data_IF_993547704339
#
_entry.id   IF_993547704339
#
_cell.length_a   1.000
_cell.length_b   1.000
_cell.length_c   1.000
_cell.angle_alpha   90.00
_cell.angle_beta   90.00
_cell.angle_gamma   90.00
#
_symmetry.space_group_name_H-M   'P 1'
#
loop_
_entity.id
_entity.type
_entity.pdbx_description
1 polymer ?
#
# COMPACT_ATOMS: atom_id res chain seq x y z
N UNK A 1 9.24 17.09 -15.95
CA UNK A 1 8.28 16.18 -16.34
C UNK A 1 8.89 14.91 -16.86
N UNK A 2 9.55 14.56 -17.83
CA UNK A 2 9.90 13.08 -18.65
C UNK A 2 10.52 12.01 -17.36
N UNK A 3 11.59 13.06 -16.72
CA UNK A 3 12.20 12.52 -15.66
C UNK A 3 11.76 11.83 -14.42
N UNK A 4 10.20 12.46 -13.92
CA UNK A 4 9.64 11.65 -13.00
C UNK A 4 8.90 10.81 -13.64
N UNK A 5 7.99 10.43 -14.91
CA UNK A 5 7.10 9.74 -15.28
C UNK A 5 8.30 8.63 -15.65
N UNK A 6 9.83 8.48 -15.83
CA UNK A 6 10.66 7.19 -16.02
C UNK A 6 11.03 6.67 -14.18
N UNK A 7 11.11 7.72 -13.15
CA UNK A 7 11.61 7.47 -12.19
C UNK A 7 10.37 6.32 -11.61
N UNK A 8 9.48 6.85 -11.60
CA UNK A 8 7.91 6.35 -11.19
C UNK A 8 7.42 5.00 -11.78
N UNK A 9 7.67 5.15 -13.21
CA UNK A 9 7.67 3.81 -13.75
C UNK A 9 8.76 2.51 -13.55
N UNK A 10 10.02 2.96 -13.17
CA UNK A 10 11.10 2.34 -12.67
C UNK A 10 10.83 1.60 -11.25
N UNK A 11 10.25 2.85 -10.42
CA UNK A 11 9.73 2.20 -8.97
C UNK A 11 8.95 1.12 -9.06
N UNK A 12 7.73 1.21 -9.94
CA UNK A 12 6.56 0.65 -10.01
C UNK A 12 7.28 -0.88 -10.08
N UNK A 13 8.05 -0.74 -11.36
CA UNK A 13 8.50 -2.08 -11.37
C UNK A 13 9.09 -2.88 -10.88
N UNK A 14 10.16 -2.54 -10.14
CA UNK A 14 10.95 -2.88 -8.85
C UNK A 14 10.19 -3.46 -7.83
N UNK A 15 9.04 -2.41 -6.95
CA UNK A 15 7.96 -2.72 -6.26
C UNK A 15 7.17 -4.22 -6.73
N UNK A 16 6.57 -4.06 -7.95
CA UNK A 16 5.97 -5.20 -8.83
C UNK A 16 7.09 -6.75 -8.53
N UNK A 17 8.55 -6.77 -8.90
CA UNK A 17 8.73 -7.86 -8.43
C UNK A 17 9.44 -8.24 -7.23
N UNK A 18 9.50 -6.68 -6.43
CA UNK A 18 9.94 -7.57 -4.94
C UNK A 18 8.29 -8.44 -4.23
N UNK A 19 7.07 -7.58 -4.86
CA UNK A 19 6.08 -8.27 -4.65
C UNK A 19 5.60 -9.04 -4.77
N UNK A 20 5.88 -9.69 -6.66
CA UNK A 20 5.88 -10.62 -6.73
C UNK A 20 6.78 -12.36 -5.77
N UNK A 21 7.80 -11.55 -5.61
CA UNK A 21 8.80 -12.57 -4.78
C UNK A 21 7.76 -12.94 -3.21
N UNK A 22 7.90 -11.93 -2.71
CA UNK A 22 7.16 -11.72 -1.17
C UNK A 22 6.19 -12.99 -1.58
N UNK A 23 5.19 -12.66 -2.42
CA UNK A 23 4.07 -13.23 -2.65
C UNK A 23 4.26 -14.87 -2.38
N UNK A 24 5.04 -15.18 -3.33
CA UNK A 24 5.72 -16.28 -3.50
C UNK A 24 5.85 -17.46 -2.65
N UNK A 25 6.53 -16.75 -1.20
CA UNK A 25 6.82 -17.33 -0.11
C UNK A 25 5.86 -17.14 1.26
N UNK A 26 4.38 -16.50 0.67
CA UNK A 26 3.71 -16.18 1.61
C UNK A 26 2.94 -16.99 1.58
N UNK A 27 2.44 -18.23 3.24
CA UNK A 27 1.29 -18.77 3.23
C UNK A 27 0.10 -18.15 3.15
N UNK A 28 -0.87 -18.76 2.51
CA UNK A 28 -2.31 -18.96 2.45
C UNK A 28 -2.46 -18.03 3.51
N UNK A 29 -2.57 -18.02 4.59
CA UNK A 29 -3.18 -17.58 5.78
C UNK A 29 -2.27 -16.08 5.98
N UNK A 30 -1.32 -15.94 5.51
CA UNK A 30 -0.21 -14.38 5.45
C UNK A 30 -1.33 -13.28 4.98
N UNK A 31 -0.85 -12.14 5.76
CA UNK A 31 -1.20 -10.61 5.35
C UNK A 31 0.12 -10.05 4.69
N UNK A 32 0.03 -8.89 4.01
CA UNK A 32 0.75 -7.91 3.85
C UNK A 32 0.56 -6.56 4.04
N UNK A 33 1.22 -5.30 4.53
CA UNK A 33 0.75 -4.36 5.17
C UNK A 33 2.25 -3.56 4.49
N UNK A 34 1.96 -2.95 3.35
CA UNK A 34 2.78 -1.58 2.76
C UNK A 34 2.64 -0.32 3.07
N UNK A 35 3.30 0.13 3.89
CA UNK A 35 3.30 1.39 4.18
C UNK A 35 3.90 2.58 2.59
N UNK A 36 3.26 3.44 2.35
CA UNK A 36 3.80 4.61 1.21
C UNK A 36 3.21 5.73 1.68
N UNK A 37 4.21 6.70 1.06
CA UNK A 37 3.63 8.34 1.08
C UNK A 37 2.58 8.32 0.55
N UNK A 38 1.25 9.12 0.57
CA UNK A 38 0.03 9.55 -0.21
C UNK A 38 0.26 9.92 -1.84
N UNK A 39 1.01 10.11 -1.88
CA UNK A 39 1.48 10.35 -3.45
C UNK A 39 1.85 9.34 -4.88
N UNK A 40 2.63 8.07 -3.72
CA UNK A 40 2.56 6.99 -4.80
C UNK A 40 1.39 6.02 -4.49
N UNK A 41 1.07 6.47 -3.88
CA UNK A 41 -0.42 5.32 -3.07
C UNK A 41 -1.33 4.61 -4.30
N UNK A 42 -2.23 5.89 -4.56
CA UNK A 42 -2.51 4.98 -6.19
C UNK A 42 -2.13 4.68 -7.40
N UNK A 43 -0.95 4.75 -7.32
CA UNK A 43 -0.66 3.76 -8.36
C UNK A 43 0.18 2.68 -7.90
N UNK A 44 0.20 2.37 -6.68
CA UNK A 44 0.43 1.18 -5.61
C UNK A 44 -0.83 0.40 -5.66
N UNK A 45 -1.98 1.00 -5.10
CA UNK A 45 -3.19 0.56 -5.20
C UNK A 45 -3.51 -0.31 -6.21
N UNK A 46 -3.49 0.33 -7.58
CA UNK A 46 -3.59 -0.35 -8.54
C UNK A 46 -2.27 -1.79 -8.81
N UNK A 47 -1.39 -1.37 -8.24
CA UNK A 47 -0.26 -3.07 -8.60
C UNK A 47 -0.42 -3.73 -7.49
N UNK A 48 -0.96 -3.61 -6.62
CA UNK A 48 -1.22 -4.51 -5.46
C UNK A 48 -2.38 -5.20 -6.07
N UNK A 49 -3.46 -4.75 -6.40
CA UNK A 49 -4.99 -5.27 -7.30
C UNK A 49 -4.21 -6.21 -7.85
N UNK A 50 -3.02 -5.98 -8.62
CA UNK A 50 -2.91 -6.31 -9.84
C UNK A 50 -2.31 -8.43 -9.36
N UNK A 51 -1.37 -8.01 -8.09
CA UNK A 51 -0.72 -8.91 -7.77
C UNK A 51 -1.07 -10.00 -6.69
N UNK A 52 -1.84 -9.47 -5.92
CA UNK A 52 -3.00 -9.98 -4.55
C UNK A 52 -4.31 -10.33 -5.06
N UNK A 53 -4.72 -9.35 -5.94
CA UNK A 53 -6.51 -9.90 -6.50
C UNK A 53 -6.70 -8.48 -5.45
N UNK A 54 -8.04 -7.75 -5.98
CA UNK A 54 -8.54 -6.95 -5.49
C UNK A 54 -9.79 -7.28 -4.14
N UNK A 55 -10.17 -9.03 -4.79
CA UNK A 55 -11.07 -9.03 -3.52
C UNK A 55 -10.14 -9.41 -2.01
N UNK A 56 -8.90 -9.27 -2.74
CA UNK A 56 -7.98 -9.83 -1.10
C UNK A 56 -7.46 -8.38 0.11
N UNK A 57 -7.96 -7.35 -0.96
CA UNK A 57 -7.27 -6.03 -0.45
C UNK A 57 -8.76 -5.83 1.23
N UNK A 58 -8.38 -5.70 1.92
CA UNK A 58 -9.03 -5.55 2.95
C UNK A 58 -9.08 -4.22 3.35
N UNK A 59 -8.17 -3.40 3.67
CA UNK A 59 -8.29 -1.89 4.26
C UNK A 59 -7.47 -0.69 3.91
N UNK A 60 -7.76 0.46 4.16
CA UNK A 60 -6.49 1.11 3.21
C UNK A 60 -6.72 2.06 5.35
N UNK A 61 -5.35 1.85 5.59
CA UNK A 61 -4.99 2.68 6.47
C UNK A 61 -4.87 4.16 6.56
N UNK A 62 -4.71 5.14 7.24
CA UNK A 62 -4.58 6.33 7.02
C UNK A 62 -4.15 6.65 8.41
N UNK A 63 -2.47 6.79 8.32
CA UNK A 63 -1.23 7.23 9.03
C UNK A 63 -1.40 8.90 9.01
N UNK A 64 -1.98 9.59 10.13
CA UNK A 64 -1.91 11.18 9.87
C UNK A 64 -0.68 11.06 10.68
N UNK A 65 0.07 12.47 9.97
CA UNK A 65 1.32 12.30 10.39
C UNK A 65 1.27 13.96 11.64
N UNK A 66 2.52 14.11 12.44
CA UNK A 66 2.03 15.33 13.08
C UNK A 66 2.55 16.61 12.93
N UNK A 67 3.46 16.44 11.69
CA UNK A 67 3.59 17.88 11.46
C UNK A 67 2.94 18.41 10.36
N UNK A 68 2.49 19.40 10.87
CA UNK A 68 1.62 20.79 10.03
C UNK A 68 2.43 21.48 9.24
N UNK A 69 2.16 21.16 7.87
CA UNK A 69 2.83 21.71 6.68
C UNK A 69 1.98 22.10 6.06
N UNK A 70 1.18 23.26 5.69
CA UNK A 70 0.51 23.57 4.57
C UNK A 70 1.40 24.42 3.40
N UNK A 71 0.76 24.40 2.22
CA UNK A 71 0.64 25.20 1.64
C UNK A 71 -0.24 26.03 1.14
N UNK A 72 -0.02 27.43 0.89
CA UNK A 72 -1.37 28.18 0.37
C UNK A 72 -1.87 27.95 -0.61
N UNK A 73 -1.88 27.12 -1.25
CA UNK A 73 -2.48 26.90 -2.57
C UNK A 73 -2.98 25.47 -2.28
N UNK A 74 -2.46 24.54 -1.74
CA UNK A 74 -3.29 23.08 -1.54
C UNK A 74 -3.64 22.91 0.33
N UNK A 75 -4.49 22.30 0.41
CA UNK A 75 -4.75 21.47 1.42
C UNK A 75 -3.39 20.62 1.65
N UNK A 76 -2.84 20.88 2.99
CA UNK A 76 -1.77 19.78 3.30
C UNK A 76 -1.73 18.37 2.92
N UNK A 77 -0.80 17.50 2.78
CA UNK A 77 -0.75 16.19 2.87
C UNK A 77 -0.28 15.87 3.71
N UNK A 78 -0.80 15.83 5.20
CA UNK A 78 -0.49 15.30 6.24
C UNK A 78 -0.31 13.70 6.35
N UNK A 79 -0.15 12.79 5.81
CA UNK A 79 -0.73 11.28 5.75
C UNK A 79 0.23 10.39 4.91
N UNK A 80 0.06 9.06 5.59
CA UNK A 80 0.63 8.34 4.86
C UNK A 80 -0.36 7.18 4.80
N UNK A 81 -0.36 6.21 3.61
CA UNK A 81 -1.05 5.66 3.54
C UNK A 81 -0.75 4.02 3.72
N UNK A 82 -1.57 3.08 4.70
CA UNK A 82 -0.78 1.42 4.26
C UNK A 82 -2.14 0.36 4.02
N UNK A 83 -1.56 -0.08 3.00
CA UNK A 83 -2.29 -0.77 2.69
C UNK A 83 -2.36 -2.14 2.77
N UNK A 84 -3.34 -2.80 3.26
CA UNK A 84 -3.76 -4.44 4.15
C UNK A 84 -4.16 -4.96 3.05
N UNK A 85 -3.29 -6.40 2.49
CA UNK A 85 -3.94 -7.51 1.72
C UNK A 85 -3.85 -8.56 2.19
N UNK A 86 -4.58 -9.74 1.58
CA UNK A 86 -4.39 -11.03 2.53
C UNK A 86 -4.15 -12.03 1.15
N UNK A 87 -3.25 -13.10 1.28
CA UNK A 87 -2.88 -13.28 0.10
C UNK A 87 -4.41 -14.76 -0.35
N UNK A 88 -5.14 -14.92 0.61
CA UNK A 88 -6.45 -15.82 0.47
C UNK A 88 -7.50 -14.92 1.29
N UNK A 89 -8.44 -14.83 0.43
CA UNK A 89 -9.78 -13.87 0.84
C UNK A 89 -10.82 -15.10 1.86
N UNK A 90 -10.15 -16.29 2.19
CA UNK A 90 -11.13 -17.02 3.50
C UNK A 90 -10.42 -17.45 3.92
N UNK A 91 -8.76 -17.71 4.02
CA UNK A 91 -8.30 -18.23 4.94
C UNK A 91 -7.20 -17.78 5.83
N UNK A 92 -7.15 -16.35 5.85
CA UNK A 92 -6.37 -15.11 6.15
C UNK A 92 -6.60 -15.50 8.03
N UNK A 93 -5.56 -14.82 9.17
CA UNK A 93 -6.04 -14.61 10.21
C UNK A 93 -5.91 -13.20 10.31
N UNK A 94 -7.03 -12.86 10.71
CA UNK A 94 -7.28 -11.45 11.41
C UNK A 94 -7.97 -11.80 13.13
N UNK A 95 -6.59 -11.19 14.06
CA UNK A 95 -6.84 -10.67 15.22
C UNK A 95 -7.20 -9.74 15.69
N UNK A 96 -8.10 -9.10 15.82
CA UNK A 96 -8.48 -7.88 16.50
C UNK A 96 -8.41 -7.96 17.86
N UNK A 97 -7.57 -6.59 17.97
CA UNK A 97 -7.19 -6.18 19.36
C UNK A 97 -8.06 -5.09 19.86
N UNK A 98 -9.03 -5.45 20.48
CA UNK A 98 -9.97 -4.59 21.34
C UNK A 98 -8.81 -3.41 22.41
N UNK A 99 -9.06 -2.34 22.25
CA UNK A 99 -8.38 -1.84 22.70
C UNK A 99 -8.84 -0.62 24.00
N UNK A 100 -10.13 -0.96 23.86
CA UNK A 100 -11.36 -0.03 24.99
C UNK A 100 -11.66 -0.64 26.20
#
# INVERSE_FOLDING_TARGET
>A
MYGDVWQKEKYLNWMYENLMAIKSVMSETASIYVHLYYHIGHYMKVLMDEIFGEDNFRNEIIWKRATAHSDAEIYGNNFDCIYFYTKSQEQYVFNMINSY
#
